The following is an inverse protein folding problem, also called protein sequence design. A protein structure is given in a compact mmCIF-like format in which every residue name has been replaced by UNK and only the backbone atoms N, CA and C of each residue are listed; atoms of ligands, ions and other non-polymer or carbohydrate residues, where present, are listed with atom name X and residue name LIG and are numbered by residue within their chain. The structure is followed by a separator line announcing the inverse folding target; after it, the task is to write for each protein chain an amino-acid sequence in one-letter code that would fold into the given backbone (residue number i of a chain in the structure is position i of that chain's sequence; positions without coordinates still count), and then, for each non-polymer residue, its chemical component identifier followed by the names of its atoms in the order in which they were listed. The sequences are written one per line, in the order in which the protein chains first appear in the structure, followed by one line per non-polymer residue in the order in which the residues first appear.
data_IF_406268167215
#
_entry.id   IF_406268167215
#
_cell.length_a   1.000
_cell.length_b   1.000
_cell.length_c   1.000
_cell.angle_alpha   90.00
_cell.angle_beta   90.00
_cell.angle_gamma   90.00
#
_symmetry.space_group_name_H-M   'P 1'
#
loop_
_entity.id
_entity.type
_entity.pdbx_description
1 polymer ?
#
# COMPACT_ATOMS: atom_id res chain seq x y z
N UNK A 1 13.88 2.89 17.55
CA UNK A 1 13.63 1.40 18.09
C UNK A 1 14.02 0.31 16.82
N UNK A 2 15.12 -0.89 17.63
CA UNK A 2 15.37 -1.73 16.37
C UNK A 2 14.57 -2.73 16.21
N UNK A 3 13.84 -3.13 15.47
CA UNK A 3 13.14 -4.13 15.18
C UNK A 3 13.79 -5.09 14.82
N UNK A 4 12.95 -6.82 15.34
CA UNK A 4 13.93 -8.04 15.08
C UNK A 4 13.07 -8.08 14.19
N UNK A 5 13.43 -8.62 12.97
CA UNK A 5 12.36 -8.87 11.78
C UNK A 5 12.56 -10.74 11.65
N UNK A 6 11.99 -11.38 12.58
CA UNK A 6 11.41 -12.74 12.14
C UNK A 6 10.21 -12.83 11.20
N UNK A 7 10.56 -13.19 10.13
CA UNK A 7 8.89 -13.35 9.18
C UNK A 7 9.50 -11.74 8.39
N UNK A 8 10.22 -10.93 8.35
CA UNK A 8 10.25 -10.22 7.18
C UNK A 8 9.49 -8.95 8.00
N UNK A 9 8.85 -8.83 8.90
CA UNK A 9 7.89 -7.92 9.47
C UNK A 9 6.36 -8.21 8.65
N UNK A 10 6.10 -9.14 8.49
CA UNK A 10 4.74 -9.53 8.24
C UNK A 10 3.80 -10.43 8.66
N UNK A 11 4.16 -10.09 10.03
CA UNK A 11 3.39 -10.94 11.23
C UNK A 11 2.26 -10.32 12.19
N UNK A 12 1.11 -10.78 12.88
CA UNK A 12 0.58 -10.38 13.79
C UNK A 12 1.07 -9.43 14.71
N UNK A 13 2.41 -9.37 15.23
CA UNK A 13 3.05 -8.63 16.53
C UNK A 13 3.35 -7.40 15.62
N UNK A 14 3.72 -7.61 14.56
CA UNK A 14 4.04 -6.46 13.35
C UNK A 14 2.30 -5.61 13.37
N UNK A 15 1.34 -5.82 12.82
CA UNK A 15 -0.27 -5.70 12.97
C UNK A 15 -0.24 -4.75 14.23
N UNK A 16 0.19 -5.74 15.28
CA UNK A 16 -0.44 -4.97 16.87
C UNK A 16 0.00 -3.60 16.71
N UNK A 17 1.47 -4.04 16.64
CA UNK A 17 2.37 -2.44 16.95
C UNK A 17 1.86 -1.99 15.88
N UNK A 18 1.79 -1.92 14.87
CA UNK A 18 1.56 -0.59 13.86
C UNK A 18 -0.05 -0.47 14.23
N UNK A 19 -1.22 -1.17 14.31
CA UNK A 19 -2.27 -0.96 15.17
C UNK A 19 -2.57 -0.15 16.03
N UNK A 20 -1.46 -0.18 17.35
CA UNK A 20 -1.35 1.05 18.33
C UNK A 20 -0.64 2.24 17.77
N UNK A 21 0.05 2.06 17.14
CA UNK A 21 0.38 3.74 17.02
C UNK A 21 -0.24 4.43 16.17
N UNK A 22 -1.34 3.76 15.17
CA UNK A 22 -2.48 3.79 14.30
C UNK A 22 -3.32 4.17 15.13
N UNK A 23 -3.68 3.67 16.33
CA UNK A 23 -5.22 3.81 17.02
C UNK A 23 -6.05 3.09 16.32
N UNK A 24 -5.78 1.76 15.57
CA UNK A 24 -6.31 1.05 15.39
C UNK A 24 -6.47 -0.28 15.65
N UNK A 25 -8.13 -0.93 16.66
CA UNK A 25 -8.06 -2.34 16.75
C UNK A 25 -7.36 -3.19 15.32
N UNK A 26 -6.69 -4.15 15.24
CA UNK A 26 -6.00 -4.98 15.01
C UNK A 26 -6.71 -6.41 14.78
N UNK A 27 -7.14 -6.90 15.81
CA UNK A 27 -7.53 -8.03 16.35
C UNK A 27 -8.54 -8.55 15.28
N UNK A 28 -9.73 -7.66 14.86
CA UNK A 28 -10.66 -8.15 13.45
C UNK A 28 -9.98 -7.97 12.28
N UNK A 29 -8.80 -7.37 12.18
CA UNK A 29 -8.21 -7.35 11.03
C UNK A 29 -7.31 -8.80 10.98
N UNK A 30 -6.67 -9.18 11.75
CA UNK A 30 -5.88 -10.81 12.02
C UNK A 30 -6.74 -11.41 11.95
N UNK A 31 -7.79 -11.56 12.75
CA UNK A 31 -9.07 -12.60 12.19
C UNK A 31 -9.69 -12.70 10.95
N UNK A 32 -9.61 -11.45 10.26
CA UNK A 32 -10.56 -11.89 9.13
C UNK A 32 -9.35 -12.26 7.62
N UNK A 33 -7.90 -11.97 8.08
CA UNK A 33 -6.69 -12.35 7.35
C UNK A 33 -6.61 -13.87 7.15
N UNK A 34 -7.12 -14.45 8.40
CA UNK A 34 -6.52 -16.01 9.23
C UNK A 34 -8.19 -16.55 8.46
N UNK A 35 -9.11 -15.97 7.69
CA UNK A 35 -10.63 -16.36 7.80
C UNK A 35 -10.57 -16.33 6.54
N UNK A 36 -12.04 -17.72 6.06
CA UNK A 36 -12.24 -17.30 4.18
C UNK A 36 -12.42 -15.77 3.86
N UNK A 37 -12.59 -14.94 4.46
CA UNK A 37 -12.96 -13.34 3.84
C UNK A 37 -11.57 -13.25 3.34
N UNK A 38 -10.15 -13.11 4.10
CA UNK A 38 -8.91 -13.06 4.31
C UNK A 38 -8.99 -13.74 2.72
N UNK A 39 -8.76 -15.00 2.44
CA UNK A 39 -8.73 -15.89 0.84
C UNK A 39 -9.55 -15.39 0.13
N UNK A 40 -10.43 -15.11 -0.07
CA UNK A 40 -11.52 -14.67 -1.13
C UNK A 40 -11.04 -13.05 -1.49
N UNK A 41 -10.62 -12.34 -0.32
CA UNK A 41 -10.04 -10.82 -1.12
C UNK A 41 -8.72 -11.18 -1.61
N UNK A 42 -7.88 -12.19 -0.83
CA UNK A 42 -6.56 -12.28 -1.76
C UNK A 42 -6.77 -13.05 -3.01
N UNK A 43 -7.55 -13.50 -3.26
CA UNK A 43 -7.89 -14.41 -4.71
C UNK A 43 -8.51 -13.08 -5.18
N UNK A 44 -9.32 -12.98 -5.09
CA UNK A 44 -10.22 -11.37 -6.18
C UNK A 44 -9.31 -10.91 -6.50
N UNK A 45 -8.48 -9.74 -5.63
CA UNK A 45 -7.55 -8.97 -5.87
C UNK A 45 -5.91 -9.68 -7.23
N UNK A 46 -5.70 -10.51 -6.64
CA UNK A 46 -5.24 -12.17 -7.37
C UNK A 46 -5.72 -11.92 -9.01
N UNK A 47 -6.62 -12.24 -9.08
CA UNK A 47 -7.34 -12.23 -10.27
C UNK A 47 -7.58 -10.45 -11.25
N UNK A 48 -7.97 -9.24 -10.43
CA UNK A 48 -7.99 -8.36 -11.18
C UNK A 48 -6.25 -7.89 -11.18
N UNK A 49 -5.15 -7.84 -10.59
CA UNK A 49 -3.87 -8.00 -11.06
C UNK A 49 -3.77 -8.66 -12.57
N UNK A 50 -4.40 -9.94 -12.97
CA UNK A 50 -3.99 -10.96 -13.51
C UNK A 50 -4.97 -10.38 -15.06
N UNK A 51 -6.09 -9.89 -14.87
CA UNK A 51 -6.96 -9.14 -15.52
C UNK A 51 -6.16 -7.95 -16.70
N UNK A 52 -5.27 -7.01 -15.39
CA UNK A 52 -4.49 -5.78 -15.44
C UNK A 52 -3.06 -6.25 -16.35
N UNK A 53 -2.63 -7.58 -16.35
CA UNK A 53 -1.37 -7.87 -17.51
C UNK A 53 -0.47 -7.08 -16.41
N UNK A 54 -0.18 -7.27 -14.98
CA UNK A 54 0.69 -6.63 -14.38
C UNK A 54 1.85 -7.35 -14.52
N UNK A 55 2.90 -7.67 -14.90
CA UNK A 55 4.25 -9.00 -14.83
C UNK A 55 4.67 -8.55 -13.59
N UNK A 56 5.08 -7.36 -12.64
CA UNK A 56 5.65 -7.18 -12.23
C UNK A 56 5.08 -6.15 -10.97
N UNK A 57 5.69 -6.23 -9.66
CA UNK A 57 5.52 -5.34 -8.73
C UNK A 57 7.04 -4.70 -8.43
N UNK A 58 6.52 -3.24 -8.56
CA UNK A 58 5.41 -2.02 -7.74
C UNK A 58 4.87 -1.75 -9.28
N UNK A 59 3.67 -2.24 -9.49
CA UNK A 59 2.78 -1.00 -10.65
C UNK A 59 1.95 0.46 -10.17
N UNK A 60 2.69 1.37 -10.58
CA UNK A 60 2.33 2.43 -10.04
C UNK A 60 1.29 3.10 -11.16
N UNK A 61 -0.05 3.68 -10.41
CA UNK A 61 -0.54 5.06 -11.50
C UNK A 61 -0.80 6.20 -10.76
N UNK A 62 -0.66 6.88 -11.44
CA UNK A 62 -0.97 8.53 -11.31
C UNK A 62 -2.39 8.91 -11.79
N UNK A 63 -3.23 9.04 -11.35
CA UNK A 63 -4.64 8.99 -12.14
C UNK A 63 -5.05 8.45 -13.88
N UNK A 64 -4.46 6.82 -13.06
CA UNK A 64 -4.61 6.05 -14.30
C UNK A 64 -3.50 6.07 -15.45
N UNK A 65 -2.09 6.91 -15.24
CA UNK A 65 -1.11 7.18 -16.16
C UNK A 65 0.12 6.15 -15.39
N UNK A 66 0.67 5.30 -15.85
CA UNK A 66 1.63 4.82 -15.41
C UNK A 66 2.91 5.39 -14.82
N UNK A 67 3.22 5.18 -13.62
CA UNK A 67 4.25 5.96 -13.08
C UNK A 67 5.89 4.95 -13.24
N UNK A 68 6.88 5.23 -12.87
CA UNK A 68 8.25 4.45 -12.69
C UNK A 68 8.46 4.61 -11.14
N UNK A 69 8.09 5.57 -10.10
CA UNK A 69 8.44 5.84 -9.04
C UNK A 69 9.14 7.03 -8.85
N UNK A 70 10.33 7.13 -9.71
CA UNK A 70 11.82 7.69 -9.76
C UNK A 70 11.61 9.11 -9.17
N UNK A 71 10.38 9.80 -10.35
CA UNK A 71 9.85 11.25 -9.37
C UNK A 71 8.92 11.72 -8.86
N UNK A 72 8.30 10.30 -7.92
CA UNK A 72 6.81 10.21 -7.54
C UNK A 72 6.27 11.54 -7.55
N UNK A 73 6.91 11.87 -5.78
CA UNK A 73 6.34 13.13 -5.51
C UNK A 73 6.26 14.45 -6.59
N UNK A 74 6.68 14.90 -7.30
CA UNK A 74 6.91 15.62 -8.48
C UNK A 74 5.87 15.36 -9.52
N UNK A 75 5.82 13.92 -9.96
CA UNK A 75 4.89 13.53 -11.15
C UNK A 75 3.33 13.59 -10.19
N UNK A 76 3.37 13.61 -8.87
CA UNK A 76 2.03 13.84 -8.34
C UNK A 76 1.64 15.25 -7.99
N UNK A 77 2.56 15.65 -7.75
CA UNK A 77 2.13 17.49 -7.64
C UNK A 77 1.70 17.99 -8.97
N UNK A 78 2.30 17.37 -10.16
CA UNK A 78 2.20 17.50 -11.80
C UNK A 78 0.56 17.25 -12.31
N UNK A 79 0.20 16.69 -11.47
CA UNK A 79 -0.95 15.72 -11.82
C UNK A 79 -1.91 16.65 -11.33
N UNK A 80 -2.01 18.01 -10.63
CA UNK A 80 -2.91 18.22 -9.73
C UNK A 80 -3.36 19.58 -10.52
N UNK A 81 -4.31 19.82 -11.20
CA UNK A 81 -5.03 21.20 -11.91
C UNK A 81 -3.93 22.92 -10.98
N UNK A 82 -4.40 22.68 -9.77
CA UNK A 82 -3.97 23.87 -8.85
C UNK A 82 -3.21 23.12 -7.57
N UNK A 83 -1.95 22.93 -7.54
CA UNK A 83 -1.06 22.12 -6.92
C UNK A 83 -1.03 22.76 -5.22
N UNK A 84 -0.92 21.92 -4.16
CA UNK A 84 -0.59 22.19 -2.65
C UNK A 84 0.48 23.36 -2.78
N UNK A 85 0.79 23.63 -1.64
CA UNK A 85 1.72 24.94 -1.47
C UNK A 85 2.96 23.49 -1.20
N UNK A 86 2.96 22.86 -0.49
CA UNK A 86 3.91 21.93 -0.62
C UNK A 86 4.77 20.96 -1.97
N UNK A 87 4.00 21.62 -2.65
CA UNK A 87 4.89 21.35 -4.77
C UNK A 87 5.14 22.05 -4.91
N UNK A 88 5.08 23.14 -4.55
CA UNK A 88 6.08 24.66 -5.02
C UNK A 88 7.44 24.48 -5.44
N UNK A 89 8.02 23.65 -4.09
CA UNK A 89 9.48 23.29 -3.99
C UNK A 89 10.34 22.46 -4.75
N UNK A 90 9.01 21.46 -5.36
CA UNK A 90 9.34 20.04 -6.24
C UNK A 90 9.03 20.23 -7.43
N UNK A 91 8.26 20.90 -7.67
CA UNK A 91 8.49 21.23 -9.34
C UNK A 91 9.37 22.02 -10.33
#
# INVERSE_FOLDING_TARGET
MKYSHSNQGSDDNSADKCGKALYIDSAPIRECAKGKRGTELLKYYGEEIIKANLKHVSHIQINGVKNDGKHFMRNVCAAFAEPPTECQDIL
#
